data_IF_811412471962
#
_entry.id   IF_811412471962
#
_cell.length_a   1.000
_cell.length_b   1.000
_cell.length_c   1.000
_cell.angle_alpha   90.00
_cell.angle_beta   90.00
_cell.angle_gamma   90.00
#
_symmetry.space_group_name_H-M   'P 1'
#
loop_
_entity.id
_entity.type
_entity.pdbx_description
1 polymer ?
#
# COMPACT_ATOMS: atom_id res chain seq x y z
N UNK A 1 -17.78 6.44 49.50
CA UNK A 1 -17.68 6.14 47.73
C UNK A 1 -17.15 5.40 47.34
N UNK A 2 -16.49 4.14 47.01
CA UNK A 2 -15.72 3.56 46.53
C UNK A 2 -15.29 3.80 45.18
N UNK A 3 -13.68 4.23 45.28
CA UNK A 3 -13.30 3.91 44.20
C UNK A 3 -12.64 2.70 43.80
N UNK A 4 -13.78 1.80 43.01
CA UNK A 4 -12.87 0.54 42.12
C UNK A 4 -11.65 1.20 41.79
N UNK A 5 -10.28 0.37 41.87
CA UNK A 5 -9.37 0.29 41.09
C UNK A 5 -9.37 -0.16 40.21
N UNK A 6 -9.65 0.34 38.85
CA UNK A 6 -9.58 -0.98 37.45
C UNK A 6 -7.96 -1.42 37.66
N UNK A 7 -8.17 -2.76 37.30
CA UNK A 7 -7.00 -3.30 37.61
C UNK A 7 -5.96 -2.51 35.99
N UNK A 8 -4.68 -1.96 36.44
CA UNK A 8 -3.92 -1.95 35.13
C UNK A 8 -3.65 -3.00 34.37
N UNK A 9 -4.32 -2.83 32.82
CA UNK A 9 -3.79 -3.78 32.18
C UNK A 9 -1.91 -4.09 32.08
N UNK A 10 -1.65 -5.19 32.99
CA UNK A 10 -0.10 -4.88 32.33
C UNK A 10 0.43 -5.95 31.25
N UNK A 11 0.41 -4.69 30.54
CA UNK A 11 1.18 -5.89 28.92
C UNK A 11 2.27 -6.26 29.52
N UNK A 12 2.23 -7.92 28.99
CA UNK A 12 3.07 -9.00 29.49
C UNK A 12 4.01 -8.73 28.50
N UNK A 13 4.64 -7.27 28.15
CA UNK A 13 5.64 -7.04 27.54
C UNK A 13 6.92 -8.54 27.03
N UNK A 14 7.22 -8.83 28.88
CA UNK A 14 8.48 -9.62 28.94
C UNK A 14 7.52 -11.30 29.48
N UNK A 15 6.63 -11.49 29.11
CA UNK A 15 6.23 -12.94 29.21
C UNK A 15 7.24 -13.89 28.10
N UNK A 16 7.79 -14.97 28.98
CA UNK A 16 8.02 -15.98 28.17
C UNK A 16 8.08 -16.47 26.78
N UNK A 17 8.21 -17.12 25.98
CA UNK A 17 7.66 -17.70 25.16
C UNK A 17 7.68 -18.93 25.39
N UNK A 18 6.26 -19.71 24.85
CA UNK A 18 6.44 -20.98 25.64
C UNK A 18 6.76 -22.17 25.09
N UNK A 19 7.18 -23.18 25.41
CA UNK A 19 8.30 -24.07 25.08
C UNK A 19 8.09 -24.94 23.62
N UNK A 20 6.68 -24.48 22.95
CA UNK A 20 6.15 -24.47 21.77
C UNK A 20 5.12 -23.58 21.23
N UNK A 21 5.74 -23.05 20.68
CA UNK A 21 4.08 -21.61 19.79
C UNK A 21 3.42 -22.64 18.85
N UNK A 22 2.39 -21.97 19.07
CA UNK A 22 1.46 -22.72 18.03
C UNK A 22 1.74 -22.54 16.90
N UNK A 23 1.79 -23.34 16.07
CA UNK A 23 2.93 -23.15 15.02
C UNK A 23 2.03 -22.12 13.91
N UNK A 24 1.96 -20.84 13.37
CA UNK A 24 1.51 -20.11 12.34
C UNK A 24 0.90 -20.72 11.18
N UNK A 25 -0.34 -20.86 11.35
CA UNK A 25 -1.49 -20.89 10.03
C UNK A 25 -0.77 -20.41 8.94
N UNK A 26 -0.55 -21.46 7.74
CA UNK A 26 0.32 -21.34 6.67
C UNK A 26 -1.29 -20.26 5.55
N UNK A 27 -0.76 -19.45 5.15
CA UNK A 27 -1.63 -18.51 4.34
C UNK A 27 -2.17 -19.53 3.11
N UNK A 28 -1.18 -20.38 2.65
CA UNK A 28 -1.34 -20.86 1.27
C UNK A 28 -2.19 -22.78 2.09
N UNK A 29 -2.02 -22.95 2.97
CA UNK A 29 -3.13 -24.24 3.50
C UNK A 29 -4.32 -23.67 3.99
N UNK A 30 -4.66 -21.97 4.42
CA UNK A 30 -5.86 -21.26 4.55
C UNK A 30 -7.16 -22.07 3.66
N UNK A 31 -8.29 -21.91 3.94
CA UNK A 31 -9.36 -22.14 3.15
C UNK A 31 -9.42 -20.75 2.43
N UNK A 32 -10.99 -20.93 1.38
CA UNK A 32 -10.86 -19.72 1.11
C UNK A 32 -11.77 -18.69 1.47
N UNK A 33 -12.59 -18.53 2.50
CA UNK A 33 -13.03 -18.26 3.82
C UNK A 33 -11.91 -17.28 4.49
N UNK A 34 -10.76 -17.92 5.02
CA UNK A 34 -9.77 -17.28 5.33
C UNK A 34 -9.35 -16.78 4.94
N UNK A 35 -8.57 -17.11 3.93
CA UNK A 35 -8.19 -16.23 2.82
C UNK A 35 -8.54 -14.82 2.36
N UNK A 36 -9.96 -14.98 2.47
CA UNK A 36 -10.69 -13.97 1.95
C UNK A 36 -11.12 -12.68 3.23
N UNK A 37 -11.28 -12.76 4.54
CA UNK A 37 -11.40 -12.91 5.63
C UNK A 37 -10.21 -12.35 6.16
N UNK A 38 -8.92 -12.86 5.65
CA UNK A 38 -7.51 -12.17 6.17
C UNK A 38 -7.21 -13.12 7.63
N UNK A 39 -8.33 -13.86 7.93
CA UNK A 39 -8.11 -14.32 9.17
C UNK A 39 -7.15 -15.14 9.75
N UNK A 40 -6.62 -15.91 8.71
CA UNK A 40 -5.27 -16.78 8.89
C UNK A 40 -4.12 -16.05 9.80
N UNK A 41 -3.83 -14.43 9.87
CA UNK A 41 -3.61 -13.69 10.82
C UNK A 41 -3.63 -13.68 12.15
N UNK A 42 -5.05 -14.33 12.31
CA UNK A 42 -5.97 -13.46 13.87
C UNK A 42 -4.82 -14.36 14.92
N UNK A 43 -4.34 -15.93 15.05
CA UNK A 43 -3.44 -16.44 15.71
C UNK A 43 -2.47 -15.13 16.23
N UNK A 44 -1.28 -14.52 15.20
CA UNK A 44 -0.72 -13.96 14.98
C UNK A 44 -1.07 -12.73 15.68
N UNK A 45 -1.75 -12.19 15.56
CA UNK A 45 -2.67 -10.91 16.09
C UNK A 45 -2.80 -11.01 17.34
N UNK A 46 -2.86 -12.20 17.75
CA UNK A 46 -4.12 -12.48 19.17
C UNK A 46 -2.93 -12.63 20.29
N UNK A 47 -1.68 -12.91 19.63
CA UNK A 47 -0.31 -13.67 20.31
C UNK A 47 0.81 -11.68 20.65
N UNK A 48 0.36 -11.14 19.65
CA UNK A 48 1.48 -10.13 19.76
C UNK A 48 0.14 -8.99 20.30
N UNK A 49 -1.12 -8.73 20.76
CA UNK A 49 -1.66 -8.59 21.69
C UNK A 49 -1.84 -8.69 22.81
N UNK A 50 -1.24 -10.29 23.48
CA UNK A 50 -0.84 -10.67 24.77
C UNK A 50 0.95 -10.22 25.05
N UNK A 51 1.87 -10.56 24.26
CA UNK A 51 2.94 -10.91 24.35
C UNK A 51 3.94 -9.84 23.41
N UNK A 52 5.22 -9.37 23.53
CA UNK A 52 5.73 -8.99 22.12
C UNK A 52 6.14 -10.03 21.33
N UNK A 53 5.87 -10.07 20.13
CA UNK A 53 5.96 -11.35 18.89
C UNK A 53 7.43 -11.27 19.03
N UNK A 54 8.07 -12.89 18.63
CA UNK A 54 9.25 -13.36 18.37
C UNK A 54 9.12 -14.09 17.04
N UNK A 55 10.18 -14.38 16.59
CA UNK A 55 10.51 -14.66 15.31
C UNK A 55 9.86 -15.49 14.94
N UNK A 56 9.80 -16.67 15.51
CA UNK A 56 8.69 -17.86 15.75
C UNK A 56 7.17 -18.00 15.39
N UNK A 57 7.31 -16.82 15.68
CA UNK A 57 5.38 -16.38 16.14
C UNK A 57 4.83 -15.54 14.63
N UNK A 58 6.60 -15.12 13.97
CA UNK A 58 5.82 -14.87 12.32
C UNK A 58 5.27 -15.79 11.42
N UNK A 59 4.38 -15.23 10.48
CA UNK A 59 4.28 -16.43 9.77
C UNK A 59 5.36 -16.47 8.41
N UNK A 60 5.25 -17.32 8.32
CA UNK A 60 5.97 -18.22 6.95
C UNK A 60 6.03 -17.35 5.88
N UNK A 61 6.81 -16.80 4.84
CA UNK A 61 6.52 -16.56 3.54
C UNK A 61 5.99 -17.55 2.80
N UNK A 62 5.13 -17.59 2.00
CA UNK A 62 4.89 -18.21 0.57
C UNK A 62 5.90 -18.73 0.08
N UNK A 63 5.76 -19.25 -0.40
CA UNK A 63 6.78 -20.69 -1.53
C UNK A 63 7.15 -19.71 -2.88
N UNK A 64 6.38 -19.02 -3.09
CA UNK A 64 6.18 -17.87 -4.52
C UNK A 64 7.05 -16.23 -3.97
N UNK A 65 7.08 -16.13 -2.27
CA UNK A 65 7.46 -15.22 -1.75
C UNK A 65 8.77 -15.14 -1.42
N UNK A 66 9.21 -16.29 -1.46
CA UNK A 66 10.60 -16.23 -0.95
C UNK A 66 11.79 -16.01 -1.79
N UNK A 67 12.95 -15.54 -1.51
CA UNK A 67 13.76 -14.69 -2.13
C UNK A 67 14.59 -15.11 -3.05
N UNK A 68 14.93 -16.41 -3.06
CA UNK A 68 15.33 -17.21 -3.89
C UNK A 68 14.45 -17.36 -5.19
N UNK A 69 13.49 -17.52 -4.98
CA UNK A 69 12.49 -18.25 -6.17
C UNK A 69 11.57 -16.77 -6.79
N UNK A 70 11.74 -15.50 -6.22
CA UNK A 70 11.39 -14.35 -6.82
C UNK A 70 12.17 -14.27 -7.51
N UNK A 71 13.72 -14.17 -7.01
CA UNK A 71 14.81 -13.61 -7.64
C UNK A 71 15.38 -14.84 -9.07
N UNK A 72 15.16 -15.65 -8.91
CA UNK A 72 15.39 -16.90 -9.90
C UNK A 72 14.20 -16.74 -11.31
N UNK A 73 13.42 -16.26 -10.81
CA UNK A 73 11.73 -16.38 -11.81
C UNK A 73 12.23 -14.72 -12.43
N UNK A 74 12.99 -13.63 -11.78
CA UNK A 74 13.02 -12.29 -12.25
C UNK A 74 14.90 -12.63 -13.16
N UNK A 75 15.71 -13.52 -12.97
CA UNK A 75 16.37 -13.40 -13.29
C UNK A 75 16.42 -14.53 -15.23
N UNK A 76 15.64 -15.23 -14.66
CA UNK A 76 15.49 -15.79 -16.09
C UNK A 76 14.83 -15.19 -17.20
N UNK A 77 14.10 -14.01 -16.70
CA UNK A 77 13.19 -12.68 -17.48
C UNK A 77 14.13 -11.86 -17.93
N UNK A 78 15.15 -11.19 -17.03
CA UNK A 78 16.28 -10.65 -17.23
C UNK A 78 17.31 -10.81 -17.98
N UNK A 79 17.83 -11.85 -18.38
CA UNK A 79 18.58 -12.79 -19.22
C UNK A 79 17.86 -12.69 -20.77
N UNK A 80 16.47 -13.27 -20.70
CA UNK A 80 15.57 -13.18 -22.23
C UNK A 80 15.73 -11.91 -22.99
N UNK A 81 15.62 -10.79 -22.09
CA UNK A 81 14.75 -8.90 -22.30
C UNK A 81 16.49 -8.22 -22.19
N UNK A 82 17.72 -9.08 -23.30
CA UNK A 82 18.60 -7.88 -23.02
C UNK A 82 19.30 -7.34 -22.01
N UNK A 83 19.04 -8.29 -20.66
CA UNK A 83 19.79 -7.36 -19.30
C UNK A 83 19.11 -5.95 -19.10
N UNK A 84 17.51 -5.22 -19.37
CA UNK A 84 16.87 -4.75 -19.34
C UNK A 84 16.07 -4.35 -18.02
N UNK A 85 16.54 -3.90 -16.92
CA UNK A 85 15.93 -3.79 -15.70
C UNK A 85 13.73 -3.23 -16.17
N UNK A 86 14.09 -2.29 -16.61
CA UNK A 86 12.20 -1.80 -17.24
C UNK A 86 11.69 -2.72 -18.33
N UNK A 87 12.15 -3.58 -19.15
CA UNK A 87 12.17 -3.95 -19.92
C UNK A 87 11.40 -5.70 -19.16
N UNK A 88 12.43 -6.10 -18.13
CA UNK A 88 11.99 -7.10 -17.34
C UNK A 88 10.81 -6.98 -16.42
N UNK A 89 10.93 -6.00 -15.89
CA UNK A 89 9.93 -5.43 -14.85
C UNK A 89 8.15 -5.04 -15.63
N UNK A 90 8.51 -4.88 -16.72
CA UNK A 90 7.07 -4.64 -17.52
C UNK A 90 6.84 -5.91 -17.84
N UNK A 91 7.57 -7.11 -18.52
CA UNK A 91 7.01 -8.61 -18.75
C UNK A 91 6.88 -8.98 -17.76
N UNK A 92 7.41 -9.24 -16.71
CA UNK A 92 7.02 -10.29 -15.75
C UNK A 92 5.61 -9.60 -14.66
N UNK A 93 5.75 -8.43 -14.84
CA UNK A 93 4.68 -7.73 -13.44
C UNK A 93 3.66 -6.67 -14.75
N UNK A 94 3.88 -6.35 -15.50
CA UNK A 94 2.37 -5.18 -15.91
C UNK A 94 1.29 -5.97 -16.14
N UNK A 95 1.04 -7.16 -16.12
CA UNK A 95 -0.19 -8.01 -16.31
C UNK A 95 -0.87 -7.44 -14.76
N UNK A 96 -0.23 -7.99 -14.17
CA UNK A 96 -0.38 -7.65 -12.72
C UNK A 96 -0.89 -6.26 -12.39
N UNK A 97 -0.07 -5.59 -12.75
CA UNK A 97 0.08 -4.07 -12.65
C UNK A 97 -1.42 -3.51 -13.22
N UNK A 98 -1.47 -4.12 -14.33
CA UNK A 98 -2.82 -3.39 -15.05
C UNK A 98 -4.10 -3.97 -14.30
N UNK A 99 -4.10 -5.08 -13.82
CA UNK A 99 -5.29 -5.96 -13.34
C UNK A 99 -5.31 -5.00 -11.93
N UNK A 100 -4.41 -5.03 -10.86
CA UNK A 100 -4.11 -3.89 -9.92
C UNK A 100 -5.04 -2.25 -10.27
N UNK A 101 -4.42 -2.24 -11.24
CA UNK A 101 -4.75 -0.62 -11.66
C UNK A 101 -6.46 -0.33 -11.79
N UNK A 102 -6.81 -1.38 -12.92
CA UNK A 102 -8.48 -1.88 -12.79
C UNK A 102 -9.07 -2.06 -11.27
N UNK A 103 -8.51 -2.74 -10.13
CA UNK A 103 -9.05 -3.04 -9.09
C UNK A 103 -9.05 -1.42 -8.48
N UNK A 104 -7.94 -0.75 -8.62
CA UNK A 104 -7.90 0.66 -7.97
C UNK A 104 -8.95 1.42 -8.65
N UNK A 105 -9.17 1.47 -9.95
CA UNK A 105 -10.17 2.62 -10.91
C UNK A 105 -11.35 1.69 -10.14
N UNK A 106 -12.01 0.56 -10.08
CA UNK A 106 -13.02 0.28 -9.39
C UNK A 106 -13.76 0.34 -8.20
N UNK A 107 -12.27 0.48 -7.21
CA UNK A 107 -12.17 1.20 -5.94
C UNK A 107 -13.28 2.98 -5.72
N UNK A 108 -11.94 3.06 -6.72
CA UNK A 108 -12.26 4.77 -6.82
C UNK A 108 -13.76 5.45 -7.30
N UNK A 109 -13.94 4.58 -8.36
CA UNK A 109 -15.35 4.40 -8.40
C UNK A 109 -16.62 4.43 -7.75
N UNK A 110 -16.37 3.67 -6.48
CA UNK A 110 -16.86 2.95 -5.45
C UNK A 110 -16.64 3.92 -4.60
N UNK A 111 -15.70 4.65 -4.23
CA UNK A 111 -15.96 6.11 -3.21
C UNK A 111 -16.10 7.45 -3.94
N UNK A 112 -16.47 7.34 -5.26
CA UNK A 112 -16.76 8.82 -5.77
C UNK A 112 -18.30 8.35 -6.26
N UNK A 113 -19.18 7.00 -5.74
CA UNK A 113 -20.44 6.97 -5.37
C UNK A 113 -21.20 7.35 -4.85
N UNK A 114 -20.52 7.60 -3.47
CA UNK A 114 -20.97 8.29 -2.28
C UNK A 114 -21.18 9.84 -2.45
N UNK A 115 -20.94 10.98 -3.13
CA UNK A 115 -21.61 12.16 -3.54
C UNK A 115 -22.90 12.01 -4.30
N UNK A 116 -22.27 11.43 -5.17
CA UNK A 116 -23.82 10.70 -5.70
C UNK A 116 -24.94 10.68 -5.31
N UNK A 117 -25.12 9.39 -4.45
CA UNK A 117 -26.30 9.29 -3.44
C UNK A 117 -26.66 10.38 -2.70
N UNK A 118 -25.53 10.52 -1.84
CA UNK A 118 -25.95 11.98 -1.17
C UNK A 118 -26.82 13.07 -1.80
N UNK A 119 -26.68 13.30 -3.24
CA UNK A 119 -27.41 14.50 -3.64
C UNK A 119 -28.54 13.61 -3.54
N UNK A 120 -28.83 12.18 -4.84
CA UNK A 120 -30.13 11.95 -4.58
C UNK A 120 -31.40 11.84 -3.29
N UNK A 121 -30.46 11.34 -1.80
CA UNK A 121 -30.85 11.38 -0.67
C UNK A 121 -31.75 12.79 -0.35
N UNK A 122 -30.57 14.08 -0.12
CA UNK A 122 -31.11 15.36 -0.01
C UNK A 122 -32.03 15.69 -1.19
N UNK A 123 -32.45 15.03 -2.28
CA UNK A 123 -33.82 15.30 -2.88
C UNK A 123 -34.42 14.90 -2.68
N UNK A 124 -34.75 13.11 -1.88
CA UNK A 124 -35.89 12.93 -1.74
C UNK A 124 -36.32 13.19 -0.58
N UNK A 125 -35.24 13.83 0.69
CA UNK A 125 -35.96 14.66 1.44
C UNK A 125 -36.51 16.42 1.41
N UNK A 126 -35.77 16.44 0.55
CA UNK A 126 -36.55 18.22 -0.11
C UNK A 126 -37.83 18.36 -0.57
N UNK A 127 -37.83 17.23 -1.18
CA UNK A 127 -39.82 16.55 -1.51
C UNK A 127 -40.82 17.07 -0.45
N UNK A 128 -41.38 17.59 -0.65
CA UNK A 128 -43.07 17.35 0.35
C UNK A 128 -43.50 16.01 0.45
N UNK A 129 -43.59 15.02 -0.21
CA UNK A 129 -43.35 13.79 -0.02
C UNK A 129 -42.30 12.41 -0.06
N UNK A 130 -41.65 11.95 0.76
CA UNK A 130 -40.69 11.22 1.04
C UNK A 130 -40.64 9.78 -0.29
N UNK A 131 -40.29 9.67 -1.12
CA UNK A 131 -40.79 8.23 -1.91
C UNK A 131 -39.55 7.44 -1.19
N UNK A 132 -39.76 6.31 -0.35
CA UNK A 132 -38.99 5.69 0.03
C UNK A 132 -38.17 4.33 -0.84
N UNK A 133 -39.42 4.10 -2.03
CA UNK A 133 -38.57 3.14 -2.84
C UNK A 133 -37.79 3.68 -4.18
N UNK A 134 -37.87 4.94 -4.02
CA UNK A 134 -36.41 5.60 -4.81
C UNK A 134 -35.60 5.42 -4.69
N UNK A 135 -35.43 6.18 -2.88
CA UNK A 135 -34.32 6.09 -2.06
C UNK A 135 -33.35 5.01 -2.12
N UNK A 136 -34.50 3.35 -1.90
CA UNK A 136 -33.96 2.25 -1.36
C UNK A 136 -33.57 1.81 -2.50
N UNK A 137 -33.59 2.25 -4.16
CA UNK A 137 -33.09 2.21 -5.26
C UNK A 137 -31.32 2.27 -5.66
N UNK A 138 -31.26 3.48 -4.85
CA UNK A 138 -29.76 4.66 -4.79
C UNK A 138 -29.25 3.70 -3.64
N UNK A 139 -29.63 3.60 -2.55
CA UNK A 139 -29.15 3.21 -1.33
C UNK A 139 -28.69 1.78 -1.48
N UNK A 140 -29.45 0.74 -2.23
CA UNK A 140 -29.10 -0.68 -1.69
C UNK A 140 -28.02 -0.74 -3.09
N UNK A 141 -27.54 -0.48 -3.99
CA UNK A 141 -26.42 -0.77 -4.54
C UNK A 141 -25.09 0.22 -4.28
N UNK A 142 -25.68 1.44 -3.57
CA UNK A 142 -24.56 1.75 -2.76
C UNK A 142 -23.82 1.31 -1.46
N UNK A 143 -24.76 0.24 -0.87
CA UNK A 143 -24.35 -0.44 0.19
C UNK A 143 -23.39 -1.69 -0.29
N UNK A 144 -24.00 -2.42 -1.57
CA UNK A 144 -23.62 -3.16 -1.95
C UNK A 144 -22.24 -2.95 -2.72
N UNK A 145 -22.02 -1.83 -3.28
CA UNK A 145 -20.88 -1.85 -3.50
C UNK A 145 -19.76 -0.96 -2.36
N UNK A 146 -20.36 -0.86 -1.72
CA UNK A 146 -19.45 -0.57 -0.62
C UNK A 146 -18.96 -1.91 0.14
N UNK A 147 -19.95 -2.67 0.44
CA UNK A 147 -20.17 -4.52 1.11
C UNK A 147 -17.92 -4.63 -0.29
N UNK A 148 -18.83 -4.56 -1.74
CA UNK A 148 -17.50 -5.02 -2.50
C UNK A 148 -16.23 -4.67 -2.40
N UNK A 149 -16.65 -3.09 -2.41
CA UNK A 149 -15.11 -2.55 -1.91
C UNK A 149 -14.53 -2.63 -1.25
N UNK A 150 -14.84 -3.26 0.12
CA UNK A 150 -14.67 -3.30 1.34
C UNK A 150 -13.45 -4.95 1.37
N UNK A 151 -13.97 -5.69 0.68
CA UNK A 151 -13.44 -6.77 0.04
C UNK A 151 -12.00 -6.46 -0.93
N UNK A 152 -12.43 -5.82 -1.79
CA UNK A 152 -11.36 -6.04 -3.01
C UNK A 152 -10.42 -5.05 -2.87
N UNK A 153 -10.46 -3.92 -2.12
CA UNK A 153 -9.67 -3.09 -1.93
C UNK A 153 -8.33 -3.42 -1.15
N UNK A 154 -8.76 -4.30 0.20
CA UNK A 154 -7.79 -4.63 1.11
C UNK A 154 -6.31 -5.95 0.26
N UNK A 155 -7.56 -6.29 -0.35
CA UNK A 155 -7.02 -7.81 -1.72
C UNK A 155 -6.03 -7.13 -2.38
N UNK A 156 -6.80 -6.35 -3.29
CA UNK A 156 -5.59 -5.32 -4.39
C UNK A 156 -4.29 -4.72 -3.62
N UNK A 157 -4.36 -3.98 -2.84
CA UNK A 157 -3.34 -2.89 -1.98
C UNK A 157 -2.41 -4.33 -1.55
N UNK A 158 -3.04 -5.37 -0.79
CA UNK A 158 -1.85 -6.33 -0.66
C UNK A 158 -1.11 -7.26 -1.61
N UNK A 159 -2.02 -6.94 -2.72
CA UNK A 159 -1.25 -8.31 -3.86
C UNK A 159 -0.66 -6.83 -4.80
N UNK A 160 -0.79 -6.23 -5.11
CA UNK A 160 0.54 -5.01 -5.12
C UNK A 160 1.60 -4.50 -4.46
N UNK A 161 1.28 -4.24 -2.69
CA UNK A 161 2.51 -4.87 -1.86
C UNK A 161 3.46 -5.99 -2.00
N UNK A 162 2.87 -7.13 -2.30
CA UNK A 162 3.79 -8.25 -2.59
C UNK A 162 4.49 -8.11 -3.73
N UNK A 163 4.26 -7.80 -4.71
CA UNK A 163 4.68 -7.59 -6.29
C UNK A 163 5.86 -6.35 -6.12
N UNK A 164 5.58 -5.54 -5.26
CA UNK A 164 6.24 -4.56 -5.69
C UNK A 164 7.89 -5.04 -4.28
N UNK A 165 7.14 -5.82 -3.19
CA UNK A 165 8.23 -6.35 -2.12
C UNK A 165 8.94 -7.33 -3.42
N UNK A 166 8.67 -8.20 -4.13
CA UNK A 166 9.20 -9.83 -4.94
C UNK A 166 10.21 -8.32 -5.41
N UNK A 167 9.74 -7.37 -6.19
CA UNK A 167 10.68 -6.53 -7.21
C UNK A 167 11.68 -6.28 -6.17
N UNK A 168 11.58 -5.55 -5.29
CA UNK A 168 12.43 -4.40 -4.36
C UNK A 168 13.78 -6.39 -4.33
N UNK A 169 13.31 -7.34 -3.80
CA UNK A 169 14.12 -8.16 -3.41
C UNK A 169 15.04 -8.96 -4.54
N UNK A 170 14.25 -8.79 -5.42
CA UNK A 170 14.72 -9.63 -6.76
C UNK A 170 16.20 -8.16 -7.21
N UNK A 171 15.83 -7.16 -6.89
CA UNK A 171 16.81 -6.04 -7.73
C UNK A 171 17.94 -6.16 -6.81
N UNK A 172 17.67 -6.32 -5.30
CA UNK A 172 18.75 -5.94 -4.35
C UNK A 172 19.19 -7.22 -4.91
N UNK A 173 19.13 -8.20 -5.16
CA UNK A 173 19.97 -10.05 -5.22
C UNK A 173 20.25 -9.45 -6.12
N UNK A 174 19.97 -9.33 -7.64
CA UNK A 174 20.40 -8.79 -8.74
C UNK A 174 21.98 -8.04 -8.71
N UNK A 175 21.78 -6.86 -8.34
CA UNK A 175 22.45 -5.67 -7.84
C UNK A 175 23.72 -6.39 -6.75
N UNK A 176 23.31 -7.33 -5.77
CA UNK A 176 24.61 -7.76 -4.76
C UNK A 176 25.55 -8.97 -5.49
N UNK A 177 24.68 -9.82 -6.63
CA UNK A 177 25.30 -10.44 -7.28
C UNK A 177 26.19 -9.80 -8.30
N UNK A 178 25.95 -8.82 -8.95
CA UNK A 178 27.04 -7.86 -9.73
C UNK A 178 28.19 -7.20 -9.23
N UNK A 179 27.65 -6.82 -7.73
CA UNK A 179 28.83 -6.64 -7.07
C UNK A 179 30.05 -6.65 -6.37
N UNK A 180 29.46 -8.53 -5.96
CA UNK A 180 29.99 -9.20 -5.42
C UNK A 180 31.51 -9.91 -6.90
N UNK A 181 30.68 -10.01 -8.02
CA UNK A 181 31.61 -9.92 -9.19
C UNK A 181 32.24 -9.35 -9.84
N UNK A 182 31.99 -7.99 -9.61
CA UNK A 182 32.77 -6.57 -9.69
C UNK A 182 33.84 -6.68 -8.99
N UNK A 183 33.59 -6.77 -7.73
CA UNK A 183 34.59 -6.97 -6.60
C UNK A 183 35.90 -7.58 -6.63
N UNK A 184 35.64 -8.86 -7.42
CA UNK A 184 36.02 -10.10 -7.72
C UNK A 184 37.19 -9.91 -8.82
N UNK A 185 36.51 -8.84 -9.99
CA UNK A 185 37.28 -8.34 -11.09
C UNK A 185 37.50 -7.23 -11.20
N UNK A 186 37.54 -6.21 -10.15
CA UNK A 186 38.52 -5.03 -9.88
C UNK A 186 39.03 -5.07 -8.79
N UNK A 187 40.11 -4.96 -9.12
CA UNK A 187 41.51 -4.32 -7.87
C UNK A 187 41.18 -3.17 -7.43
N UNK A 188 40.13 -2.19 -8.07
CA UNK A 188 39.54 -1.21 -7.50
C UNK A 188 38.25 -1.07 -6.84
N UNK A 189 38.52 -0.36 -5.62
CA UNK A 189 37.56 -0.09 -4.55
C UNK A 189 36.39 0.38 -4.91
N UNK A 190 36.38 1.91 -5.90
CA UNK A 190 35.60 2.61 -6.52
C UNK A 190 34.21 2.18 -6.87
N UNK A 191 34.56 1.00 -7.77
CA UNK A 191 33.17 0.29 -8.47
C UNK A 191 32.50 -0.23 -7.87
N UNK A 192 33.14 -1.00 -6.10
CA UNK A 192 32.32 -1.58 -5.57
C UNK A 192 31.12 -0.29 -4.46
N UNK A 193 32.03 0.59 -4.52
CA UNK A 193 31.76 1.47 -3.48
C UNK A 193 30.09 2.27 -4.39
N UNK A 194 30.49 2.81 -5.24
CA UNK A 194 29.46 2.88 -6.37
C UNK A 194 28.07 1.46 -6.46
N UNK A 195 28.67 0.73 -6.40
CA UNK A 195 27.17 -0.23 -6.27
C UNK A 195 26.57 -0.81 -5.35
N UNK A 196 27.66 -0.43 -4.30
CA UNK A 196 26.82 -0.21 -2.87
C UNK A 196 25.87 0.59 -2.86
N UNK A 197 26.07 1.94 -3.29
CA UNK A 197 25.36 3.29 -3.19
C UNK A 197 24.08 2.87 -4.01
N UNK A 198 24.41 2.58 -5.17
CA UNK A 198 22.98 2.18 -5.96
C UNK A 198 22.11 0.94 -5.32
N UNK A 199 22.73 0.13 -4.24
CA UNK A 199 21.97 -0.69 -3.97
C UNK A 199 21.21 -0.17 -2.51
N UNK A 200 21.81 0.88 -2.16
CA UNK A 200 20.71 1.17 -1.21
C UNK A 200 19.72 2.36 -0.99
N UNK A 201 20.24 3.17 -1.73
CA UNK A 201 19.20 4.24 -2.07
C UNK A 201 18.51 4.26 -3.25
N UNK A 202 19.00 3.80 -5.16
CA UNK A 202 18.16 3.50 -5.75
C UNK A 202 17.21 2.48 -5.77
N UNK A 203 17.40 1.85 -5.50
CA UNK A 203 16.23 0.60 -5.28
C UNK A 203 15.01 1.00 -4.65
N UNK A 204 15.15 1.52 -3.59
CA UNK A 204 14.22 1.88 -2.47
C UNK A 204 13.42 2.48 -3.29
N UNK A 205 13.92 4.33 -3.98
CA UNK A 205 13.04 5.13 -4.97
C UNK A 205 12.59 4.35 -6.21
N UNK A 206 13.09 3.23 -6.48
CA UNK A 206 12.35 2.23 -7.56
C UNK A 206 11.33 1.67 -7.34
N UNK A 207 10.93 1.13 -5.82
CA UNK A 207 10.53 0.18 -5.32
C UNK A 207 9.31 1.23 -4.99
N UNK A 208 9.56 2.40 -4.54
CA UNK A 208 8.40 3.22 -4.40
C UNK A 208 7.87 3.75 -5.35
N UNK A 209 8.22 4.08 -6.47
CA UNK A 209 7.96 4.39 -8.08
C UNK A 209 7.19 3.73 -8.22
N UNK A 210 7.99 2.13 -7.74
CA UNK A 210 6.25 0.92 -9.03
C UNK A 210 5.25 0.80 -8.15
N UNK A 211 5.09 1.45 -6.70
CA UNK A 211 4.04 1.26 -6.01
C UNK A 211 3.35 1.96 -6.03
N UNK A 212 3.60 3.71 -6.83
CA UNK A 212 2.95 4.92 -7.14
C UNK A 212 2.44 4.85 -8.20
N UNK A 213 2.53 3.67 -9.47
CA UNK A 213 2.68 4.04 -10.55
C UNK A 213 1.09 3.77 -10.96
N UNK A 214 0.24 3.50 -10.50
CA UNK A 214 -1.53 3.14 -11.25
C UNK A 214 -1.62 4.23 -10.35
N UNK A 215 -1.48 4.75 -9.06
CA UNK A 215 -2.16 5.90 -8.52
C UNK A 215 -1.64 7.28 -9.25
N UNK A 216 -0.56 7.58 -10.08
CA UNK A 216 0.05 8.20 -11.06
C UNK A 216 -1.02 8.52 -12.19
N UNK A 217 -1.78 7.53 -12.33
CA UNK A 217 -2.80 8.13 -13.77
C UNK A 217 -4.25 8.06 -13.53
N UNK A 218 -4.55 7.01 -12.32
CA UNK A 218 -5.69 7.17 -11.88
C UNK A 218 -6.32 8.43 -10.44
N UNK A 219 -5.49 9.69 -10.07
CA UNK A 219 -5.73 10.77 -9.23
C UNK A 219 -5.77 11.40 -10.30
N UNK A 220 -5.50 11.78 -11.52
CA UNK A 220 -5.74 12.81 -12.29
C UNK A 220 -7.20 12.53 -12.71
N UNK A 221 -7.48 10.98 -12.88
CA UNK A 221 -8.63 11.06 -13.43
C UNK A 221 -9.74 11.07 -12.05
N UNK A 222 -9.57 10.78 -11.45
CA UNK A 222 -10.47 10.86 -10.23
C UNK A 222 -10.77 12.53 -9.83
N UNK A 223 -9.47 13.49 -9.73
CA UNK A 223 -9.54 14.35 -9.49
C UNK A 223 -10.90 15.13 -10.68
N UNK A 224 -10.62 14.73 -11.77
CA UNK A 224 -11.17 15.30 -13.14
C UNK A 224 -13.22 15.10 -12.78
N UNK A 225 -13.06 13.61 -12.34
CA UNK A 225 -14.70 13.57 -11.79
C UNK A 225 -14.87 13.94 -10.70
N UNK A 226 -14.24 14.31 -10.10
CA UNK A 226 -14.65 14.94 -8.86
C UNK A 226 -15.24 16.23 -9.02
N UNK A 227 -14.42 17.01 -9.59
CA UNK A 227 -14.75 18.26 -10.07
C UNK A 227 -15.66 18.33 -10.79
N UNK A 228 -15.81 17.35 -11.85
CA UNK A 228 -16.98 17.63 -12.41
C UNK A 228 -18.23 17.42 -11.76
N UNK A 229 -18.60 16.66 -10.84
CA UNK A 229 -19.26 16.48 -10.07
C UNK A 229 -19.91 17.57 -9.01
N UNK A 230 -18.59 18.13 -8.67
CA UNK A 230 -18.81 19.47 -7.76
C UNK A 230 -19.73 20.69 -8.90
N UNK A 231 -18.92 20.92 -9.83
CA UNK A 231 -19.43 21.63 -11.27
C UNK A 231 -20.96 21.81 -11.07
N UNK A 232 -21.26 20.55 -11.78
CA UNK A 232 -22.82 19.83 -11.54
C UNK A 232 -23.97 20.54 -10.46
N UNK A 233 -23.37 20.34 -9.04
CA UNK A 233 -24.21 21.04 -7.86
C UNK A 233 -24.02 22.60 -7.83
N UNK A 234 -22.50 22.88 -7.87
CA UNK A 234 -22.26 24.28 -7.60
C UNK A 234 -22.52 25.21 -8.73
N UNK A 235 -22.27 24.81 -9.93
CA UNK A 235 -21.50 25.90 -11.45
C UNK A 235 -20.21 26.33 -10.87
N UNK A 236 -20.25 27.71 -11.11
CA UNK A 236 -18.73 28.39 -11.19
C UNK A 236 -18.02 28.27 -9.97
N UNK A 237 -19.12 28.83 -8.75
CA UNK A 237 -18.63 28.60 -7.29
C UNK A 237 -17.69 27.75 -7.56
N UNK A 238 -17.53 26.37 -7.60
CA UNK A 238 -16.37 25.03 -7.37
C UNK A 238 -15.31 25.62 -7.62
N UNK A 239 -15.21 26.55 -8.64
CA UNK A 239 -13.59 26.84 -9.01
C UNK A 239 -13.39 27.82 -7.81
N UNK A 240 -14.07 28.49 -7.58
CA UNK A 240 -13.41 29.22 -5.98
C UNK A 240 -13.14 28.39 -5.19
N UNK A 241 -13.41 27.35 -4.60
CA UNK A 241 -13.12 26.57 -3.73
C UNK A 241 -11.85 25.87 -4.46
N UNK A 242 -11.69 25.15 -5.60
CA UNK A 242 -10.50 24.72 -6.16
C UNK A 242 -9.43 25.51 -6.48
N UNK A 243 -9.55 27.00 -6.48
CA UNK A 243 -8.29 27.99 -6.56
C UNK A 243 -7.92 28.11 -5.00
N UNK A 244 -8.74 28.13 -3.77
CA UNK A 244 -8.45 27.84 -2.53
C UNK A 244 -7.49 26.79 -2.15
N UNK A 245 -8.15 25.54 -2.65
CA UNK A 245 -7.60 24.33 -2.44
C UNK A 245 -6.26 24.58 -2.91
N UNK A 246 -6.28 25.03 -4.29
CA UNK A 246 -4.66 25.14 -4.89
C UNK A 246 -3.55 26.42 -4.27
N UNK A 247 -4.05 26.68 -3.93
CA UNK A 247 -3.28 27.99 -3.01
C UNK A 247 -2.94 27.34 -1.67
N UNK A 248 -3.78 26.90 -1.10
CA UNK A 248 -3.35 26.15 -0.21
C UNK A 248 -2.31 25.02 0.17
N UNK A 249 -2.21 23.87 -1.30
CA UNK A 249 -1.44 23.23 -1.25
C UNK A 249 -0.47 23.77 -2.03
N UNK A 250 -0.63 24.68 -2.93
CA UNK A 250 1.38 25.45 -3.08
C UNK A 250 1.34 26.41 -1.29
N UNK A 251 1.23 27.30 -0.54
CA UNK A 251 1.55 27.39 0.56
C UNK A 251 1.99 26.38 1.17
N UNK A 252 1.52 25.08 1.73
CA UNK A 252 2.22 23.74 2.17
C UNK A 252 3.24 23.29 1.13
N UNK A 253 3.26 23.20 0.25
CA UNK A 253 4.65 22.80 -0.22
C UNK A 253 5.94 22.97 0.54
N UNK A 254 6.52 24.17 0.25
CA UNK A 254 7.60 24.50 0.86
C UNK A 254 8.05 23.93 2.49
N UNK A 255 6.86 24.09 2.89
CA UNK A 255 6.82 23.82 4.31
C UNK A 255 7.09 22.54 5.12
N UNK A 256 6.26 21.11 4.10
CA UNK A 256 6.42 20.26 3.99
C UNK A 256 8.13 19.53 3.25
N UNK A 257 8.33 20.49 2.39
CA UNK A 257 9.89 19.89 1.98
C UNK A 257 10.61 20.80 2.92
N UNK A 258 10.99 21.75 3.59
CA UNK A 258 11.46 21.91 4.39
C UNK A 258 11.99 21.62 5.69
N UNK A 259 10.67 20.60 6.26
CA UNK A 259 11.09 19.39 7.74
C UNK A 259 11.91 18.49 7.81
N UNK A 260 12.22 18.04 6.89
CA UNK A 260 12.94 16.95 6.76
C UNK A 260 14.39 17.48 6.92
N UNK A 261 14.86 18.53 6.00
CA UNK A 261 16.12 18.79 5.85
C UNK A 261 16.40 19.83 7.31
N UNK A 262 15.78 20.46 7.74
CA UNK A 262 15.85 20.81 8.84
C UNK A 262 15.77 20.00 10.49
N UNK A 263 15.09 18.34 10.34
CA UNK A 263 15.48 17.82 11.16
C UNK A 263 16.92 16.96 10.99
N UNK A 264 16.91 16.94 9.66
CA UNK A 264 18.88 16.65 9.07
C UNK A 264 19.96 16.97 9.68
N UNK A 265 19.57 18.37 9.23
CA UNK A 265 20.67 19.99 9.78
C UNK A 265 20.53 19.94 11.38
N UNK A 266 19.64 19.17 11.90
CA UNK A 266 19.70 18.92 13.78
C UNK A 266 20.40 18.04 14.24
N UNK A 267 20.12 16.81 13.40
CA UNK A 267 20.71 15.47 13.73
C UNK A 267 22.79 15.59 13.18
N UNK A 268 23.16 16.24 12.43
CA UNK A 268 24.34 16.47 12.02
C UNK A 268 24.72 17.30 12.74
N UNK A 269 23.57 18.66 13.84
CA UNK A 269 23.96 19.52 14.68
C UNK A 269 24.67 18.56 16.44
N UNK A 270 23.78 17.76 16.03
CA UNK A 270 24.22 16.72 17.47
C UNK A 270 25.05 16.02 17.63
N UNK A 271 25.78 15.38 16.18
CA UNK A 271 26.63 14.58 15.70
C UNK A 271 27.98 15.00 16.25
N UNK A 272 27.89 16.23 15.81
CA UNK A 272 29.39 17.26 15.85
C UNK A 272 29.50 17.59 16.96
#
# INVERSE_FOLDING_TARGET
>A
MLLQSQPVREYATFAKVPLSPPQPSQRQSASFCSRLFLSYADDMMRIGNQRQLHQDDLLELDDDTRSQVAYEKFKVQFDRHDQSILRTVVHTYGWKFMLLGLALVFSTACNLFAPVVLHHVIDAFTAPEVDLMSLSVWLAPFFASRLVNALVSPHASFQAELIVFRLGVSLKALLFEKAMRCSVQSRSDDKAVDLANIYTSDVDRVVQCSNDINTLWILPIQIGVAVYMLYDVLGLAAFAGLAAIALSMIMIAPFTGHIPYLVTLQIDKLVT
#
